data_IF_277543741774
#
_entry.id   IF_277543741774
#
_cell.length_a   1.000
_cell.length_b   1.000
_cell.length_c   1.000
_cell.angle_alpha   90.00
_cell.angle_beta   90.00
_cell.angle_gamma   90.00
#
_symmetry.space_group_name_H-M   'P 1'
#
loop_
_entity.id
_entity.type
_entity.pdbx_description
1 polymer ?
#
# COMPACT_ATOMS: atom_id res chain seq x y z
N UNK A 1 -16.97 3.59 -11.16
CA UNK A 1 -15.57 4.08 -12.16
C UNK A 1 -16.30 3.75 -13.41
N UNK A 2 -16.51 4.30 -14.58
CA UNK A 2 -17.06 4.31 -15.52
C UNK A 2 -15.49 3.81 -16.87
N UNK A 3 -15.80 2.64 -17.64
CA UNK A 3 -15.04 2.87 -18.22
C UNK A 3 -14.03 3.36 -19.40
N UNK A 4 -15.25 4.46 -19.46
CA UNK A 4 -14.31 5.48 -20.36
C UNK A 4 -13.75 6.75 -19.69
N UNK A 5 -13.46 6.78 -18.26
CA UNK A 5 -13.46 7.90 -17.44
C UNK A 5 -11.58 8.02 -17.88
N UNK A 6 -10.83 9.79 -18.60
CA UNK A 6 -9.73 9.69 -18.76
C UNK A 6 -9.05 9.61 -17.19
N UNK A 7 -7.88 9.25 -17.26
CA UNK A 7 -6.65 9.73 -15.70
C UNK A 7 -6.88 11.10 -15.34
N UNK A 8 -7.41 11.21 -14.17
CA UNK A 8 -8.01 12.20 -13.34
C UNK A 8 -6.37 13.24 -13.23
N UNK A 9 -6.30 14.34 -13.48
CA UNK A 9 -5.72 15.43 -13.40
C UNK A 9 -5.15 15.40 -11.63
N UNK A 10 -5.93 15.04 -10.87
CA UNK A 10 -5.65 15.72 -9.35
C UNK A 10 -6.34 14.07 -8.33
N UNK A 11 -5.03 13.38 -7.95
CA UNK A 11 -5.55 11.92 -7.13
C UNK A 11 -6.00 12.57 -5.73
N UNK A 12 -5.64 13.19 -5.08
CA UNK A 12 -5.54 14.06 -4.04
C UNK A 12 -7.13 13.75 -3.78
N UNK A 13 -8.36 14.36 -4.49
CA UNK A 13 -9.66 14.48 -4.52
C UNK A 13 -10.24 13.23 -4.26
N UNK A 14 -9.55 11.81 -4.55
CA UNK A 14 -9.79 10.42 -5.20
C UNK A 14 -10.02 9.67 -3.93
N UNK A 15 -11.15 8.98 -3.68
CA UNK A 15 -11.29 7.81 -2.51
C UNK A 15 -10.38 7.42 -3.02
N UNK A 16 -10.42 6.60 -1.48
CA UNK A 16 -9.21 5.09 -1.55
C UNK A 16 -9.26 4.37 -2.38
N UNK A 17 -10.67 3.79 -2.02
CA UNK A 17 -11.72 2.92 -2.74
C UNK A 17 -10.94 2.75 -4.87
N UNK A 18 -11.40 4.10 -4.48
CA UNK A 18 -11.20 4.46 -6.21
C UNK A 18 -9.56 4.41 -6.66
N UNK A 19 -9.00 4.82 -5.92
CA UNK A 19 -7.39 4.89 -6.38
C UNK A 19 -6.91 3.55 -6.18
N UNK A 20 -7.42 2.76 -5.55
CA UNK A 20 -7.29 1.50 -5.74
C UNK A 20 -7.69 0.87 -6.94
N UNK A 21 -9.04 0.83 -7.07
CA UNK A 21 -9.04 0.27 -8.50
C UNK A 21 -8.50 0.89 -10.12
N UNK A 22 -8.19 2.72 -9.71
CA UNK A 22 -7.52 3.37 -10.97
C UNK A 22 -5.92 2.69 -11.07
N UNK A 23 -5.41 2.07 -9.74
CA UNK A 23 -3.80 1.60 -9.67
C UNK A 23 -4.19 -0.01 -10.36
N UNK A 24 -5.25 -0.70 -10.28
CA UNK A 24 -4.97 -1.94 -10.89
C UNK A 24 -5.87 -1.82 -12.34
N UNK A 25 -6.55 -0.40 -13.27
CA UNK A 25 -6.70 -0.68 -14.36
C UNK A 25 -5.24 -0.37 -14.81
N UNK A 26 -4.32 1.13 -13.82
CA UNK A 26 -3.16 1.29 -14.88
C UNK A 26 -2.26 -0.07 -14.73
N UNK A 27 -1.84 -0.38 -13.83
CA UNK A 27 -1.14 -2.44 -13.93
C UNK A 27 -1.71 -3.02 -15.17
N UNK A 28 -2.92 -2.91 -15.53
CA UNK A 28 -3.68 -3.95 -16.76
C UNK A 28 -2.98 -3.24 -18.00
N UNK A 29 -3.37 -1.87 -17.84
CA UNK A 29 -2.52 -1.02 -19.03
C UNK A 29 -1.22 -1.10 -19.56
N UNK A 30 -0.49 -1.06 -18.73
CA UNK A 30 1.21 -1.54 -18.37
C UNK A 30 0.85 -2.98 -19.37
N UNK A 31 0.40 -3.94 -18.58
CA UNK A 31 1.07 -5.11 -19.16
C UNK A 31 0.10 -5.30 -20.72
N UNK A 32 -0.89 -4.80 -20.88
CA UNK A 32 -1.64 -4.60 -22.41
C UNK A 32 -0.39 -4.30 -23.03
N UNK A 33 0.35 -2.94 -22.78
CA UNK A 33 1.32 -2.53 -24.03
C UNK A 33 2.12 -3.02 -24.11
N UNK A 34 2.39 -3.53 -22.83
CA UNK A 34 3.85 -4.67 -23.11
C UNK A 34 3.86 -5.92 -23.54
N UNK A 35 2.62 -6.54 -23.46
CA UNK A 35 2.57 -7.50 -24.60
C UNK A 35 2.51 -7.34 -25.95
N UNK A 36 1.79 -6.34 -26.07
CA UNK A 36 1.18 -5.43 -27.83
C UNK A 36 2.57 -4.71 -28.16
N UNK A 37 3.07 -3.69 -27.54
CA UNK A 37 4.17 -3.50 -28.34
C UNK A 37 5.73 -3.30 -27.61
N UNK A 38 5.55 -4.17 -26.74
CA UNK A 38 7.33 -4.57 -25.83
C UNK A 38 7.66 -3.75 -24.80
N UNK A 39 6.74 -2.79 -24.80
CA UNK A 39 7.44 -1.77 -23.87
C UNK A 39 6.18 -0.77 -23.51
N UNK A 40 6.68 0.28 -22.28
CA UNK A 40 5.24 1.03 -21.47
C UNK A 40 5.31 2.65 -22.06
N UNK A 41 4.05 3.35 -22.47
CA UNK A 41 4.73 4.05 -22.76
C UNK A 41 4.74 5.02 -21.74
N UNK A 42 5.70 6.06 -21.93
CA UNK A 42 6.04 7.59 -20.83
C UNK A 42 4.62 8.07 -19.96
N UNK A 43 3.56 7.96 -20.86
CA UNK A 43 1.88 8.52 -20.14
C UNK A 43 2.08 7.37 -18.92
N UNK A 44 1.96 6.38 -19.35
CA UNK A 44 1.17 4.99 -18.61
C UNK A 44 2.22 4.87 -17.51
N UNK A 45 3.30 5.07 -17.57
CA UNK A 45 4.66 5.14 -16.93
C UNK A 45 4.67 6.16 -16.00
N UNK A 46 4.05 7.40 -16.30
CA UNK A 46 3.92 8.84 -15.51
C UNK A 46 2.88 8.86 -14.42
N UNK A 47 1.94 8.01 -15.18
CA UNK A 47 0.19 7.87 -14.57
C UNK A 47 0.75 6.71 -13.53
N UNK A 48 1.55 6.06 -13.47
CA UNK A 48 1.65 5.00 -12.48
C UNK A 48 1.94 5.22 -11.26
N UNK A 49 3.48 5.97 -11.89
CA UNK A 49 4.62 7.03 -10.45
C UNK A 49 3.56 7.90 -10.10
N UNK A 50 2.40 8.83 -10.38
CA UNK A 50 1.94 9.36 -9.71
C UNK A 50 0.68 8.76 -8.36
N UNK A 51 0.01 7.54 -9.26
CA UNK A 51 -0.60 6.84 -8.25
C UNK A 51 0.50 6.16 -7.00
N UNK A 52 1.59 5.74 -7.34
CA UNK A 52 1.77 4.72 -6.87
C UNK A 52 2.98 6.05 -5.46
N UNK A 53 3.27 7.28 -5.45
CA UNK A 53 3.12 8.61 -4.89
C UNK A 53 2.41 8.91 -3.66
N UNK A 54 0.96 8.60 -4.55
CA UNK A 54 -0.54 9.40 -3.81
C UNK A 54 -0.57 8.33 -2.59
N UNK A 55 -0.51 6.68 -3.08
CA UNK A 55 -0.81 5.39 -2.27
C UNK A 55 0.23 5.45 -1.00
N UNK A 56 1.81 5.50 -1.15
CA UNK A 56 2.65 5.66 -0.46
C UNK A 56 2.64 7.08 0.52
N UNK A 57 1.99 8.01 0.22
CA UNK A 57 1.46 9.04 1.38
C UNK A 57 0.69 8.59 1.97
N UNK A 58 -0.49 8.12 1.10
CA UNK A 58 -1.69 7.64 2.40
C UNK A 58 -1.11 6.88 3.04
N UNK A 59 -1.02 5.62 2.78
CA UNK A 59 -0.32 5.02 3.84
C UNK A 59 0.93 5.51 4.97
N UNK A 60 1.31 6.14 4.59
CA UNK A 60 2.33 6.95 5.64
C UNK A 60 1.88 7.62 6.07
N UNK A 61 0.38 8.50 6.37
CA UNK A 61 -0.36 8.99 7.09
C UNK A 61 -1.04 8.04 7.94
N UNK A 62 -1.72 6.74 7.73
CA UNK A 62 -2.50 5.68 8.19
C UNK A 62 -1.30 5.21 9.00
N UNK A 63 0.08 4.59 8.64
CA UNK A 63 1.00 4.06 9.58
C UNK A 63 1.31 5.26 10.66
N UNK A 64 2.01 6.16 10.72
CA UNK A 64 1.46 7.66 11.39
C UNK A 64 0.73 8.14 12.07
N UNK A 65 -0.54 8.05 11.96
CA UNK A 65 -1.60 7.72 12.56
C UNK A 65 -2.04 6.31 13.87
N UNK A 66 -1.53 4.95 12.73
CA UNK A 66 -1.67 4.02 14.03
C UNK A 66 -0.55 3.73 14.86
N UNK A 67 0.61 4.20 14.61
CA UNK A 67 1.77 4.24 15.83
C UNK A 67 1.17 5.33 16.96
N UNK A 68 0.21 5.83 16.68
CA UNK A 68 -0.23 7.09 17.97
C UNK A 68 -1.32 6.06 19.02
N UNK A 69 -1.80 4.86 18.65
CA UNK A 69 -2.78 4.47 18.99
C UNK A 69 -2.33 2.85 19.53
N UNK A 70 -1.24 2.35 19.93
CA UNK A 70 -1.18 1.68 21.04
C UNK A 70 -1.43 2.03 22.31
N UNK A 71 -2.33 2.30 23.23
CA UNK A 71 -2.32 1.90 24.72
C UNK A 71 -2.16 0.52 25.40
N UNK A 72 -1.15 0.28 25.79
CA UNK A 72 -0.35 -0.62 26.22
C UNK A 72 -0.77 -2.38 25.96
N UNK A 73 -0.08 -2.89 25.38
CA UNK A 73 -0.26 -4.26 25.63
C UNK A 73 0.91 -4.55 26.51
N UNK A 74 0.66 -5.05 28.20
CA UNK A 74 1.55 -5.44 29.42
C UNK A 74 2.70 -5.78 28.74
N UNK A 75 3.76 -5.65 29.65
CA UNK A 75 5.26 -6.48 29.55
C UNK A 75 4.81 -7.46 31.10
N UNK A 76 4.27 -8.43 30.17
CA UNK A 76 4.40 -9.68 31.00
C UNK A 76 5.66 -10.48 31.05
N UNK A 77 6.91 -9.88 31.80
CA UNK A 77 7.69 -10.33 32.43
C UNK A 77 7.66 -12.13 32.51
N UNK A 78 7.71 -12.54 31.89
CA UNK A 78 8.14 -13.81 32.61
C UNK A 78 9.50 -14.46 33.36
N UNK A 79 9.98 -14.24 34.69
CA UNK A 79 10.97 -14.64 34.86
C UNK A 79 11.39 -16.56 34.90
N UNK A 80 12.29 -16.17 34.29
CA UNK A 80 12.79 -17.80 33.80
C UNK A 80 13.10 -18.75 35.12
N UNK A 81 11.95 -19.59 35.30
CA UNK A 81 12.28 -20.75 36.77
C UNK A 81 13.21 -21.18 35.79
N UNK A 82 14.41 -21.27 36.53
CA UNK A 82 15.50 -22.55 37.16
C UNK A 82 14.56 -23.40 37.89
N UNK A 83 14.86 -24.41 36.44
CA UNK A 83 14.51 -25.88 36.64
C UNK A 83 15.43 -26.49 37.43
N UNK A 84 15.73 -26.45 38.86
CA UNK A 84 16.65 -27.16 39.55
C UNK A 84 16.14 -28.28 39.49
N UNK A 85 16.67 -29.09 38.68
CA UNK A 85 16.58 -30.61 38.34
C UNK A 85 17.81 -31.24 40.19
N UNK A 86 16.89 -31.89 40.80
CA UNK A 86 17.41 -32.66 42.32
C UNK A 86 16.81 -33.86 41.47
N UNK A 87 17.42 -34.73 41.49
CA UNK A 87 18.13 -36.87 41.61
C UNK A 87 17.52 -37.06 42.92
N UNK A 88 16.69 -37.87 42.37
CA UNK A 88 16.24 -38.70 43.26
C UNK A 88 15.65 -40.42 43.15
#
# INVERSE_FOLDING_TARGET
MDPGKDFPEDLTVIDRDDLDILNSRNHRARDLQYIRDGEVDAETEGQHHELREELDRRQAIRDASASTTRPGVDAGSAPEEDIEFREA
#
